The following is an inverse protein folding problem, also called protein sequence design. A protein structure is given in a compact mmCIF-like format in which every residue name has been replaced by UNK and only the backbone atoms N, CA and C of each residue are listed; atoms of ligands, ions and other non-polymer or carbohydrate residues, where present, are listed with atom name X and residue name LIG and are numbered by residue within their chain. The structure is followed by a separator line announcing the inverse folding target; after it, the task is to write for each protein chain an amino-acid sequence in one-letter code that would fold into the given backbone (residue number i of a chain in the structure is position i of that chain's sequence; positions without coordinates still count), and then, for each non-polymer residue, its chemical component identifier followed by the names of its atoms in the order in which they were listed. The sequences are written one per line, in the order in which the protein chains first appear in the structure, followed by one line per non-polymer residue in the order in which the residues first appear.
data_IF_811362183260
#
_entry.id   IF_811362183260
#
_cell.length_a   1.000
_cell.length_b   1.000
_cell.length_c   1.000
_cell.angle_alpha   90.00
_cell.angle_beta   90.00
_cell.angle_gamma   90.00
#
_symmetry.space_group_name_H-M   'P 1'
#
loop_
_entity.id
_entity.type
_entity.pdbx_description
1 polymer ?
#
# COMPACT_ATOMS: atom_id res chain seq x y z
N UNK A 1 -2.63 12.09 -1.70
CA UNK A 1 -0.81 12.01 -1.33
C UNK A 1 -0.89 10.47 -1.86
N UNK A 2 0.34 9.81 -1.91
CA UNK A 2 0.40 8.72 -2.62
C UNK A 2 1.59 7.94 -1.62
N UNK A 3 1.59 7.29 -0.86
CA UNK A 3 2.05 6.40 -0.03
C UNK A 3 2.50 4.81 -0.35
N UNK A 4 3.79 4.95 -0.57
CA UNK A 4 4.38 3.79 -0.63
C UNK A 4 4.62 2.56 0.21
N UNK A 5 4.27 1.34 0.31
CA UNK A 5 4.47 0.27 1.36
C UNK A 5 4.88 -0.78 0.77
N UNK A 6 6.10 -1.44 0.92
CA UNK A 6 7.26 -2.40 0.51
C UNK A 6 6.57 -3.55 1.70
N UNK A 7 6.62 -4.88 1.51
CA UNK A 7 6.78 -5.60 1.81
C UNK A 7 7.71 -7.45 1.40
N UNK A 8 8.61 -7.62 2.32
CA UNK A 8 8.78 -9.45 1.73
C UNK A 8 8.42 -10.29 1.78
N UNK A 9 7.43 -10.31 0.68
CA UNK A 9 6.06 -11.31 0.25
C UNK A 9 6.34 -11.21 -1.15
N UNK A 10 5.92 -12.59 -2.31
CA UNK A 10 5.71 -12.52 -2.89
C UNK A 10 4.56 -12.68 -3.08
N UNK A 11 3.47 -13.21 -2.00
CA UNK A 11 2.01 -13.24 -1.63
C UNK A 11 1.24 -12.21 -1.79
N UNK A 12 1.33 -11.66 -3.31
CA UNK A 12 0.30 -10.70 -3.36
C UNK A 12 -1.22 -10.84 -3.56
N UNK A 13 -1.71 -11.99 -3.38
CA UNK A 13 -3.04 -12.26 -2.90
C UNK A 13 -3.40 -12.13 -1.43
N UNK A 14 -2.33 -12.31 -1.02
CA UNK A 14 -2.60 -12.63 0.94
C UNK A 14 -2.53 -10.93 1.10
N UNK A 15 -1.34 -10.02 0.46
CA UNK A 15 -1.11 -8.64 1.05
C UNK A 15 -2.41 -7.87 0.68
N UNK A 16 -2.94 -8.48 -0.69
CA UNK A 16 -4.48 -7.51 -0.91
C UNK A 16 -5.43 -7.98 -0.49
N UNK A 17 -5.46 -9.12 0.35
CA UNK A 17 -6.56 -10.01 1.29
C UNK A 17 -6.61 -8.91 2.74
N UNK A 18 -5.08 -8.90 2.96
CA UNK A 18 -4.97 -8.01 4.63
C UNK A 18 -5.31 -7.08 4.52
N UNK A 19 -4.71 -5.94 3.42
CA UNK A 19 -5.21 -4.40 3.05
C UNK A 19 -6.82 -4.55 3.49
N UNK A 20 -7.42 -5.24 2.67
CA UNK A 20 -9.18 -5.09 2.15
C UNK A 20 -9.58 -5.36 3.61
N UNK A 21 -8.62 -6.19 3.95
CA UNK A 21 -9.39 -6.32 5.91
C UNK A 21 -9.58 -5.18 6.68
N UNK A 22 -7.45 -4.55 6.28
CA UNK A 22 -7.55 -3.31 7.03
C UNK A 22 -8.02 -2.17 7.06
N UNK A 23 -8.37 -1.91 5.77
CA UNK A 23 -8.87 -0.44 5.19
C UNK A 23 -10.64 -0.68 5.00
N UNK A 24 -11.01 -1.92 4.75
CA UNK A 24 -12.01 -2.32 4.41
C UNK A 24 -12.76 -1.30 2.75
N UNK A 25 -13.74 -0.64 2.89
CA UNK A 25 -14.53 0.27 2.20
C UNK A 25 -13.55 1.29 1.65
N UNK A 26 -12.49 1.76 2.96
CA UNK A 26 -11.84 2.96 2.37
C UNK A 26 -10.39 2.94 1.69
N UNK A 27 -10.12 1.61 0.59
CA UNK A 27 -9.73 1.42 -0.36
C UNK A 27 -10.18 2.54 -1.20
N UNK A 28 -9.27 3.41 -1.66
CA UNK A 28 -9.07 3.97 -3.02
C UNK A 28 -7.69 3.17 -4.18
N UNK A 29 -8.35 3.83 -5.13
CA UNK A 29 -7.13 3.32 -6.14
C UNK A 29 -5.80 3.22 -5.66
N UNK A 30 -5.43 1.57 -5.68
CA UNK A 30 -3.46 1.82 -5.42
C UNK A 30 -3.36 0.60 -6.62
N UNK A 31 -1.95 0.84 -6.89
CA UNK A 31 -1.22 0.26 -7.43
C UNK A 31 -0.34 -1.22 -6.37
N UNK A 32 -0.61 -2.33 -6.75
CA UNK A 32 0.54 -3.55 -6.15
C UNK A 32 1.34 -4.13 -7.09
N UNK A 33 2.08 -4.28 -7.40
CA UNK A 33 3.22 -4.70 -8.25
C UNK A 33 4.35 -5.89 -7.76
N UNK A 34 4.61 -6.75 -7.79
CA UNK A 34 5.19 -7.91 -7.70
C UNK A 34 6.77 -7.71 -8.07
N UNK A 35 7.70 -7.32 -7.02
CA UNK A 35 8.96 -8.07 -7.51
C UNK A 35 9.29 -9.16 -7.67
N UNK A 36 9.70 -10.04 -8.49
CA UNK A 36 9.91 -11.24 -8.70
C UNK A 36 11.66 -11.74 -8.12
N UNK A 37 12.25 -10.38 -8.82
CA UNK A 37 13.92 -10.40 -8.67
C UNK A 37 14.06 -9.91 -6.99
N UNK A 38 13.72 -9.27 -5.89
CA UNK A 38 13.64 -8.92 -5.23
C UNK A 38 12.97 -9.78 -3.84
N UNK A 39 12.18 -10.54 -4.74
CA UNK A 39 11.54 -11.57 -3.87
C UNK A 39 9.97 -10.11 -3.17
N UNK A 40 9.75 -9.24 -3.45
CA UNK A 40 9.09 -8.15 -2.94
C UNK A 40 7.57 -7.32 -3.51
N UNK A 41 7.14 -7.20 -2.63
CA UNK A 41 5.70 -6.42 -2.90
C UNK A 41 5.90 -5.21 -2.70
N UNK A 42 5.52 -3.99 -3.79
CA UNK A 42 5.21 -3.25 -3.38
C UNK A 42 3.82 -2.36 -3.70
N UNK A 43 3.23 -1.80 -2.67
CA UNK A 43 1.92 -1.34 -2.76
C UNK A 43 2.16 0.13 -2.87
N UNK A 44 1.03 0.44 -3.79
CA UNK A 44 0.52 2.16 -3.47
C UNK A 44 -0.12 2.88 -3.47
N UNK A 45 -0.72 3.27 -2.19
CA UNK A 45 -1.86 3.76 -1.73
C UNK A 45 -2.12 5.03 -1.98
N UNK A 46 -3.34 5.66 -3.04
CA UNK A 46 -4.07 6.81 -2.76
C UNK A 46 -4.92 7.20 -1.90
N UNK A 47 -4.26 8.69 -0.89
CA UNK A 47 -4.77 9.20 -0.16
C UNK A 47 -5.48 10.65 -0.22
N UNK A 48 -6.12 11.03 0.61
CA UNK A 48 -6.53 12.82 0.98
C UNK A 48 -4.95 12.78 2.26
N UNK A 49 -5.27 13.98 2.07
CA UNK A 49 -4.10 14.42 2.96
C UNK A 49 -4.36 14.38 4.17
N UNK A 50 -5.92 14.33 4.74
CA UNK A 50 -6.22 14.26 6.29
C UNK A 50 -6.39 12.76 6.65
N UNK A 51 -6.36 11.92 5.67
CA UNK A 51 -6.26 10.12 5.79
C UNK A 51 -5.39 9.66 5.83
N UNK A 52 -4.23 10.53 5.92
CA UNK A 52 -2.93 9.41 5.50
C UNK A 52 -2.32 9.00 6.80
N UNK A 53 -2.67 9.64 8.20
CA UNK A 53 -1.94 9.40 9.66
C UNK A 53 -3.25 7.76 9.51
N UNK A 54 -4.44 7.94 9.20
CA UNK A 54 -5.52 7.02 9.48
C UNK A 54 -5.29 5.77 8.56
N UNK A 55 -4.75 5.98 7.41
CA UNK A 55 -3.85 4.74 6.27
C UNK A 55 -3.12 4.75 6.91
N UNK A 56 -1.78 4.98 7.55
CA UNK A 56 -0.88 4.72 8.27
C UNK A 56 -1.03 3.89 8.96
N UNK A 57 -2.26 4.30 10.28
CA UNK A 57 -2.20 3.25 11.16
C UNK A 57 -3.07 2.18 10.68
N UNK A 58 -4.11 1.88 9.72
CA UNK A 58 -4.28 0.88 9.64
C UNK A 58 -3.69 -0.40 9.00
N UNK A 59 -2.24 0.89 7.94
CA UNK A 59 -1.27 -0.69 7.08
C UNK A 59 -0.57 -1.40 8.28
N UNK A 60 -0.19 -0.37 9.15
CA UNK A 60 0.71 -0.69 10.38
C UNK A 60 0.01 -2.21 11.19
N UNK A 61 -1.22 -1.70 11.31
CA UNK A 61 -2.17 -3.25 11.76
C UNK A 61 -2.65 -3.91 11.20
N UNK A 62 -2.90 -3.86 9.92
CA UNK A 62 -3.08 -4.79 8.79
C UNK A 62 -1.54 -5.75 8.60
N UNK A 63 -0.53 -5.08 7.95
CA UNK A 63 0.49 -5.50 7.70
C UNK A 63 1.94 -4.98 8.49
N UNK A 64 1.87 -5.62 9.90
CA UNK A 64 3.02 -4.89 10.00
C UNK A 64 4.20 -5.32 9.79
N UNK A 65 4.75 -6.41 8.98
CA UNK A 65 6.25 -6.17 8.28
C UNK A 65 6.41 -5.51 7.13
N UNK A 66 5.14 -4.42 6.86
CA UNK A 66 5.24 -3.50 5.60
C UNK A 66 6.27 -2.38 6.25
N UNK A 67 7.27 -2.08 5.26
CA UNK A 67 7.67 -0.85 5.32
C UNK A 67 7.52 0.54 4.55
N UNK A 68 6.93 1.87 5.02
CA UNK A 68 6.63 2.55 4.62
C UNK A 68 8.05 3.40 3.54
N UNK A 69 7.72 3.34 2.50
CA UNK A 69 8.45 4.38 1.55
C UNK A 69 8.26 5.51 1.58
N UNK A 70 8.66 6.44 0.70
CA UNK A 70 8.39 7.97 0.32
C UNK A 70 6.80 7.81 0.61
N UNK A 71 6.69 9.39 1.09
CA UNK A 71 5.09 10.02 0.97
C UNK A 71 5.33 11.12 -0.32
N UNK A 72 4.48 10.43 -1.32
CA UNK A 72 4.96 12.02 -2.24
C UNK A 72 3.48 12.59 -2.18
N UNK A 73 2.94 14.09 -3.00
CA UNK A 73 1.99 14.47 -3.59
C UNK A 73 1.08 12.96 -4.43
N UNK A 74 -0.01 12.95 -4.69
CA UNK A 74 -0.69 12.40 -6.03
C UNK A 74 -0.69 13.10 -6.88
N UNK A 75 0.72 13.11 -7.69
CA UNK A 75 0.56 13.22 -9.15
C UNK A 75 -0.46 11.62 -9.54
N UNK A 76 -1.29 11.87 -10.31
CA UNK A 76 -2.34 10.95 -11.32
C UNK A 76 -1.22 9.19 -11.48
N UNK A 77 -1.54 8.13 -10.47
CA UNK A 77 -1.58 7.02 -10.16
C UNK A 77 -1.46 6.28 -12.16
N UNK A 78 -0.53 6.82 -13.04
CA UNK A 78 -0.38 6.40 -14.48
C UNK A 78 0.04 5.13 -14.03
N UNK A 79 -0.36 4.16 -14.12
CA UNK A 79 -0.41 2.73 -14.49
C UNK A 79 0.86 2.67 -15.91
N UNK A 80 2.00 2.32 -16.02
CA UNK A 80 2.92 1.94 -16.62
C UNK A 80 3.19 0.72 -17.03
#
# INVERSE_FOLDING_TARGET
MALTVRIDTLDALNVRLALHRALGTRIGIYLLSVDHARAQSTLQLQCSRDQLDDMMQAVMRGLPQAEFGTVRPAATLTGQ
#
